data_IF_983468298471
#
_entry.id   IF_983468298471
#
_cell.length_a   1.000
_cell.length_b   1.000
_cell.length_c   1.000
_cell.angle_alpha   90.00
_cell.angle_beta   90.00
_cell.angle_gamma   90.00
#
_symmetry.space_group_name_H-M   'P 1'
#
loop_
_entity.id
_entity.type
_entity.pdbx_description
1 polymer ?
#
# COMPACT_ATOMS: atom_id res chain seq x y z
N UNK A 1 0.96 -11.54 -31.87
CA UNK A 1 0.90 -10.26 -31.21
C UNK A 1 1.52 -10.15 -30.43
N UNK A 2 2.31 -9.70 -29.83
CA UNK A 2 3.56 -9.43 -29.42
C UNK A 2 3.46 -8.31 -28.41
N UNK A 3 2.86 -8.51 -27.31
CA UNK A 3 2.44 -7.03 -26.10
C UNK A 3 3.60 -7.13 -25.54
N UNK A 4 4.53 -5.69 -25.85
CA UNK A 4 5.83 -5.10 -25.03
C UNK A 4 5.02 -4.45 -23.52
N UNK A 5 4.70 -5.26 -22.47
CA UNK A 5 4.73 -4.02 -21.17
C UNK A 5 5.94 -3.45 -20.40
N UNK A 6 6.08 -2.41 -19.85
CA UNK A 6 7.01 -2.15 -19.46
C UNK A 6 7.52 -0.45 -20.08
N UNK A 7 7.87 0.58 -19.00
CA UNK A 7 8.10 1.71 -19.28
C UNK A 7 9.72 1.51 -19.60
N UNK A 8 10.52 1.17 -19.72
CA UNK A 8 11.82 1.34 -19.17
C UNK A 8 12.52 2.82 -19.34
N UNK A 9 12.12 4.19 -20.42
CA UNK A 9 12.78 4.81 -20.00
C UNK A 9 12.57 6.28 -19.23
N UNK A 10 12.12 5.98 -18.38
CA UNK A 10 11.42 6.71 -17.43
C UNK A 10 12.22 6.08 -15.26
N UNK A 11 12.36 4.86 -15.41
CA UNK A 11 13.01 4.22 -14.38
C UNK A 11 14.31 5.04 -13.79
N UNK A 12 13.67 5.77 -12.37
CA UNK A 12 14.69 6.09 -11.42
C UNK A 12 14.57 8.04 -11.70
N UNK A 13 13.02 8.49 -12.22
CA UNK A 13 12.55 10.00 -12.51
C UNK A 13 11.84 10.31 -11.36
N UNK A 14 10.98 9.06 -10.69
CA UNK A 14 10.51 9.19 -10.00
C UNK A 14 10.62 9.89 -8.48
N UNK A 15 10.04 10.72 -7.73
CA UNK A 15 10.70 10.38 -6.02
C UNK A 15 9.32 9.87 -5.37
N UNK A 16 8.88 10.15 -4.42
CA UNK A 16 7.75 9.66 -3.58
C UNK A 16 7.68 8.46 -3.53
N UNK A 17 8.59 7.52 -3.31
CA UNK A 17 8.67 5.79 -4.15
C UNK A 17 8.00 5.26 -2.72
N UNK A 18 7.70 5.74 -1.59
CA UNK A 18 7.10 5.45 -0.62
C UNK A 18 5.67 5.32 -0.64
N UNK A 19 4.67 6.01 -1.74
CA UNK A 19 3.77 5.90 -1.88
C UNK A 19 3.30 4.34 -2.72
N UNK A 20 3.69 4.37 -3.17
CA UNK A 20 3.94 2.31 -3.64
C UNK A 20 3.95 1.38 -2.16
N UNK A 21 4.12 1.86 -1.31
CA UNK A 21 4.33 0.89 -0.31
C UNK A 21 2.86 0.59 0.48
N UNK A 22 2.27 -0.42 0.17
CA UNK A 22 0.91 -1.06 1.31
C UNK A 22 1.25 -1.33 2.31
N UNK A 23 0.93 -0.79 3.70
CA UNK A 23 1.44 -0.68 4.80
C UNK A 23 0.77 -1.93 5.59
N UNK A 24 -0.28 -2.60 5.11
CA UNK A 24 -1.32 -3.55 5.86
C UNK A 24 -1.29 -4.73 5.24
N UNK A 25 -1.34 -5.73 6.94
CA UNK A 25 -0.91 -6.88 6.88
C UNK A 25 -1.19 -7.71 6.00
N UNK A 26 -2.88 -7.81 5.65
CA UNK A 26 -3.73 -8.49 5.05
C UNK A 26 -3.33 -8.51 3.61
N UNK A 27 -3.38 -7.60 3.09
CA UNK A 27 -3.72 -6.88 1.50
C UNK A 27 -1.84 -7.76 0.88
N UNK A 28 -1.02 -7.02 2.23
CA UNK A 28 0.48 -7.37 1.89
C UNK A 28 0.89 -8.77 1.62
N UNK A 29 -0.16 -9.79 2.64
CA UNK A 29 0.29 -11.17 2.02
C UNK A 29 0.18 -11.89 0.66
N UNK A 30 -0.06 -11.01 -0.13
CA UNK A 30 -0.38 -11.30 -1.37
C UNK A 30 -0.09 -9.56 -2.38
N UNK A 31 0.97 -9.42 -2.32
CA UNK A 31 1.53 -7.87 -2.49
C UNK A 31 0.35 -7.21 -3.36
N UNK A 32 -0.69 -7.01 -2.66
CA UNK A 32 -1.99 -6.04 -2.70
C UNK A 32 -3.25 -6.88 -4.10
N UNK A 33 -2.52 -8.08 -4.38
CA UNK A 33 -3.68 -8.58 -5.79
C UNK A 33 -4.84 -9.06 -5.37
N UNK A 34 -5.41 -8.68 -4.42
CA UNK A 34 -7.04 -8.55 -3.88
C UNK A 34 -7.30 -7.26 -4.16
N UNK A 35 -6.80 -6.35 -5.24
CA UNK A 35 -7.43 -5.03 -5.58
C UNK A 35 -8.62 -5.32 -5.79
N UNK A 36 -9.51 -6.15 -6.26
CA UNK A 36 -10.88 -6.70 -7.11
C UNK A 36 -11.83 -7.12 -5.34
N UNK A 37 -11.35 -7.55 -4.38
CA UNK A 37 -12.29 -8.02 -3.38
C UNK A 37 -11.41 -7.04 -1.93
N UNK A 38 -10.48 -6.46 -2.05
CA UNK A 38 -10.16 -5.83 -0.71
C UNK A 38 -11.41 -4.58 0.06
N UNK A 39 -11.03 -4.71 1.00
CA UNK A 39 -12.22 -3.86 2.06
C UNK A 39 -11.60 -3.72 3.45
N UNK A 40 -12.20 -2.68 4.06
CA UNK A 40 -11.62 -2.43 5.36
C UNK A 40 -10.53 -1.48 5.23
N UNK A 41 -9.94 -1.04 6.09
CA UNK A 41 -8.59 -0.65 6.13
C UNK A 41 -7.50 -0.38 5.40
N UNK A 42 -6.84 -2.01 5.21
CA UNK A 42 -6.65 -2.54 3.76
C UNK A 42 -7.18 -1.55 2.57
N UNK A 43 -8.36 -1.40 2.02
CA UNK A 43 -8.53 -1.01 0.50
C UNK A 43 -8.17 0.67 0.67
N UNK A 44 -7.95 1.33 1.32
CA UNK A 44 -7.70 2.90 1.17
C UNK A 44 -5.84 3.06 1.37
N UNK A 45 -5.09 1.47 0.70
CA UNK A 45 -3.84 1.69 0.58
C UNK A 45 -3.78 0.38 -0.49
N UNK A 46 -5.07 0.16 -1.17
CA UNK A 46 -5.23 -0.57 -2.00
C UNK A 46 -6.05 -0.10 -3.65
N UNK A 47 -7.27 -0.93 -3.26
CA UNK A 47 -8.52 0.14 -4.11
C UNK A 47 -9.65 0.54 -3.06
N UNK A 48 -9.66 2.00 -3.19
CA UNK A 48 -10.37 2.57 -2.50
C UNK A 48 -12.04 2.45 -2.26
N UNK A 49 -12.48 1.96 -3.40
CA UNK A 49 -13.70 1.60 -3.19
C UNK A 49 -13.91 0.47 -2.15
N UNK A 50 -12.60 -0.16 -2.35
CA UNK A 50 -13.52 -1.35 -1.08
C UNK A 50 -13.82 -0.94 0.34
N UNK A 51 -13.74 0.25 0.48
CA UNK A 51 -14.00 0.69 1.73
C UNK A 51 -15.57 0.60 2.15
N UNK A 52 -16.25 0.77 0.62
CA UNK A 52 -17.48 0.74 0.75
C UNK A 52 -18.12 -0.14 1.48
N UNK A 53 -18.01 -1.49 1.79
CA UNK A 53 -17.95 -2.94 2.02
C UNK A 53 -17.38 -3.20 3.42
N UNK A 54 -17.09 -1.95 4.26
CA UNK A 54 -17.06 -1.90 5.21
C UNK A 54 -17.75 -1.87 6.56
N UNK A 55 -17.58 -2.36 7.59
CA UNK A 55 -18.47 -2.52 8.66
C UNK A 55 -18.84 -1.22 9.16
N UNK A 56 -19.52 -0.83 10.48
CA UNK A 56 -19.61 0.64 11.11
C UNK A 56 -18.36 1.55 11.22
N UNK A 57 -17.21 1.13 12.05
CA UNK A 57 -15.99 1.81 12.58
C UNK A 57 -15.15 0.79 12.54
N UNK A 58 -13.99 0.62 11.78
CA UNK A 58 -12.34 0.66 11.88
C UNK A 58 -11.48 1.18 12.61
N UNK A 59 -10.61 0.66 13.34
CA UNK A 59 -9.29 1.53 13.79
C UNK A 59 -8.32 0.43 13.41
N UNK A 60 -7.27 0.61 13.16
CA UNK A 60 -6.18 -0.51 13.17
C UNK A 60 -4.79 0.04 12.40
N UNK A 61 -3.55 -0.24 13.54
CA UNK A 61 -2.25 0.37 13.18
C UNK A 61 -1.58 -0.98 12.42
N UNK A 62 -0.47 -0.59 11.85
CA UNK A 62 0.57 -1.23 11.53
C UNK A 62 1.87 -1.31 11.50
N UNK A 63 2.79 -1.99 11.74
CA UNK A 63 4.00 -1.67 12.02
C UNK A 63 4.79 -2.78 10.46
N UNK A 64 5.88 -1.93 10.05
CA UNK A 64 6.38 -3.21 8.93
C UNK A 64 7.86 -2.77 9.26
N UNK A 65 8.77 -4.08 9.41
CA UNK A 65 10.15 -4.11 8.74
C UNK A 65 10.46 -3.90 7.70
N UNK A 66 10.83 -2.85 6.88
CA UNK A 66 10.63 -2.52 5.56
C UNK A 66 11.82 -3.38 4.87
N UNK A 67 12.94 -3.33 5.55
CA UNK A 67 14.09 -4.27 5.17
C UNK A 67 14.60 -4.56 6.33
N UNK A 68 14.62 -5.42 7.45
CA UNK A 68 14.67 -6.06 7.93
C UNK A 68 16.50 -6.51 8.10
N UNK A 69 16.90 -5.85 9.60
CA UNK A 69 18.07 -5.43 9.79
C UNK A 69 18.86 -4.09 9.27
N UNK A 70 18.07 -3.35 8.66
CA UNK A 70 18.63 -1.94 8.11
C UNK A 70 17.98 -1.00 8.99
N UNK A 71 17.03 -0.71 9.90
CA UNK A 71 16.65 -0.03 10.75
C UNK A 71 15.48 0.87 10.08
N UNK A 72 15.24 0.40 8.94
CA UNK A 72 13.79 1.04 8.25
C UNK A 72 12.69 0.12 8.23
N UNK A 73 12.03 1.47 9.11
CA UNK A 73 10.23 0.57 9.33
C UNK A 73 9.88 1.32 8.94
N UNK A 74 7.93 1.02 8.50
CA UNK A 74 6.79 1.97 8.41
C UNK A 74 6.07 1.65 9.29
N UNK A 75 5.42 2.55 9.99
CA UNK A 75 4.27 2.55 10.75
C UNK A 75 2.78 3.65 10.28
N UNK A 76 2.14 2.70 10.24
CA UNK A 76 0.84 2.95 9.86
C UNK A 76 -0.50 3.42 10.58
N UNK A 77 -1.41 4.16 10.95
CA UNK A 77 -2.38 4.13 11.35
C UNK A 77 -3.86 4.79 10.45
N UNK A 78 -4.88 3.85 10.56
CA UNK A 78 -5.85 4.25 9.72
C UNK A 78 -7.10 3.44 9.87
N UNK A 79 -8.67 4.87 10.01
CA UNK A 79 -9.50 5.12 10.57
C UNK A 79 -10.75 5.04 9.48
N UNK A 80 -11.41 3.90 9.50
CA UNK A 80 -12.75 4.07 8.54
C UNK A 80 -14.02 3.86 9.56
N UNK A 81 -15.14 5.41 8.98
CA UNK A 81 -16.46 5.40 9.19
C UNK A 81 -17.34 5.14 7.86
N UNK A 82 -18.43 3.99 8.32
CA UNK A 82 -19.16 3.88 7.54
C UNK A 82 -20.61 4.59 7.75
N UNK A 83 -21.45 5.43 7.20
CA UNK A 83 -22.17 6.19 7.41
C UNK A 83 -23.71 5.97 6.93
N UNK A 84 -23.78 4.95 6.82
CA UNK A 84 -24.46 4.03 5.92
C UNK A 84 -24.88 4.64 4.54
N UNK A 85 -26.27 4.97 4.25
CA UNK A 85 -26.63 5.45 2.53
C UNK A 85 -25.76 6.55 2.09
N UNK A 86 -25.48 7.44 3.24
CA UNK A 86 -24.27 8.32 3.27
C UNK A 86 -23.01 8.39 2.83
N UNK A 87 -22.47 6.95 2.32
CA UNK A 87 -21.48 6.17 1.95
C UNK A 87 -20.25 6.04 3.28
N UNK A 88 -18.91 5.97 3.46
CA UNK A 88 -17.74 5.49 3.66
C UNK A 88 -16.68 6.74 3.65
N UNK A 89 -16.45 7.04 4.87
CA UNK A 89 -15.63 8.03 4.98
C UNK A 89 -13.78 7.26 5.45
N UNK A 90 -12.73 7.63 5.57
CA UNK A 90 -11.57 7.12 5.82
C UNK A 90 -10.25 7.53 5.37
N UNK A 91 -9.52 7.88 7.06
CA UNK A 91 -8.15 8.05 6.98
C UNK A 91 -7.22 7.61 7.42
N UNK A 92 -5.96 7.64 6.61
CA UNK A 92 -4.79 6.51 7.03
C UNK A 92 -3.56 7.47 6.92
N UNK A 93 -2.77 7.28 7.74
CA UNK A 93 -1.38 7.91 8.11
C UNK A 93 -0.38 7.33 8.27
N UNK A 94 0.95 7.45 7.15
CA UNK A 94 1.67 6.27 7.26
C UNK A 94 3.14 7.54 7.04
N UNK A 95 3.90 6.64 8.29
CA UNK A 95 5.31 7.29 8.75
C UNK A 95 6.01 6.08 8.30
N UNK A 96 7.20 6.44 7.19
CA UNK A 96 8.84 5.61 7.25
C UNK A 96 9.77 6.49 7.86
N UNK A 97 10.37 5.85 8.61
CA UNK A 97 11.49 6.19 9.18
C UNK A 97 12.85 5.65 8.70
N UNK A 98 13.88 6.40 8.44
CA UNK A 98 15.48 5.49 7.99
C UNK A 98 16.37 5.27 9.25
N UNK A 99 15.60 5.63 10.29
CA UNK A 99 16.65 5.29 11.72
C UNK A 99 17.66 6.89 11.48
N UNK A 100 18.51 6.37 12.78
CA UNK A 100 19.38 7.80 12.83
C UNK A 100 20.92 7.18 11.76
N UNK A 101 20.95 8.17 10.69
CA UNK A 101 22.10 8.17 9.92
C UNK A 101 23.41 9.23 10.37
N UNK A 102 24.66 8.60 10.32
CA UNK A 102 25.73 9.16 10.92
C UNK A 102 25.93 10.38 10.32
N UNK A 103 25.88 11.68 10.13
CA UNK A 103 27.05 12.62 9.81
C UNK A 103 28.53 12.05 9.32
N UNK A 104 28.61 11.95 7.97
CA UNK A 104 30.18 12.23 8.05
C UNK A 104 30.24 13.14 7.13
N UNK A 105 32.11 13.65 7.55
CA UNK A 105 32.93 14.31 6.47
C UNK A 105 34.25 14.37 6.14
N UNK A 106 35.46 14.88 5.60
CA UNK A 106 36.26 14.21 5.17
C UNK A 106 37.05 14.26 6.03
N UNK A 107 37.01 15.23 7.41
CA UNK A 107 37.85 14.88 8.15
C UNK A 107 37.34 13.75 9.59
N UNK A 108 36.35 13.80 9.29
CA UNK A 108 35.27 12.94 10.24
C UNK A 108 34.51 11.31 9.28
N UNK A 109 35.25 10.52 8.73
CA UNK A 109 35.07 9.55 7.79
C UNK A 109 33.60 8.66 8.36
N UNK A 110 34.39 8.57 9.80
CA UNK A 110 33.41 7.17 10.25
C UNK A 110 32.38 7.91 11.03
N UNK A 111 32.22 9.30 11.07
CA UNK A 111 31.31 10.17 12.06
C UNK A 111 31.57 10.59 13.44
N UNK A 112 30.64 11.08 13.90
CA UNK A 112 31.01 11.39 15.72
C UNK A 112 30.89 12.79 15.72
N UNK A 113 30.41 13.49 14.35
CA UNK A 113 29.94 14.79 14.54
C UNK A 113 28.12 14.92 14.21
N UNK A 114 27.44 14.02 15.31
CA UNK A 114 25.79 13.85 15.02
C UNK A 114 25.26 12.73 14.34
N UNK A 115 23.95 13.19 14.17
CA UNK A 115 23.20 12.15 13.28
C UNK A 115 22.00 13.13 12.23
N UNK A 116 21.58 12.59 11.71
CA UNK A 116 20.33 13.01 10.72
C UNK A 116 19.31 12.19 10.71
N UNK A 117 18.01 12.00 10.89
CA UNK A 117 16.52 11.32 10.69
C UNK A 117 16.02 11.29 9.40
N UNK A 118 16.24 10.97 8.34
CA UNK A 118 15.22 10.79 6.97
C UNK A 118 13.69 10.86 8.19
N UNK A 119 12.42 11.37 7.11
CA UNK A 119 11.44 11.28 7.54
C UNK A 119 10.41 11.37 6.20
N UNK A 120 9.55 9.95 6.11
CA UNK A 120 8.69 10.67 4.90
C UNK A 120 7.00 10.54 5.38
N UNK A 121 6.07 11.26 5.08
CA UNK A 121 4.95 11.17 5.81
C UNK A 121 4.17 11.18 4.46
N UNK A 122 2.79 10.48 4.62
CA UNK A 122 1.51 10.32 3.80
C UNK A 122 0.42 10.00 4.77
N UNK A 123 -0.30 11.12 4.15
CA UNK A 123 -2.03 11.12 4.96
C UNK A 123 -2.57 11.24 3.94
N UNK A 124 -3.50 10.12 3.76
CA UNK A 124 -5.27 10.14 2.84
C UNK A 124 -6.03 10.40 3.92
N UNK A 125 -7.17 10.75 2.88
CA UNK A 125 -8.45 10.89 2.50
C UNK A 125 -9.50 10.45 1.77
N UNK A 126 -10.74 9.69 2.07
CA UNK A 126 -10.92 8.59 1.53
C UNK A 126 -12.51 9.10 1.54
N UNK A 127 -13.19 8.52 1.01
CA UNK A 127 -14.40 8.55 0.46
C UNK A 127 -14.48 7.86 -0.70
N UNK A 128 -15.68 6.73 -0.13
CA UNK A 128 -16.30 5.03 -1.17
C UNK A 128 -17.19 5.21 -0.84
N UNK A 129 -18.25 5.02 -2.22
CA UNK A 129 -19.88 4.30 -1.78
C UNK A 129 -20.11 3.59 -2.88
N UNK A 130 -21.36 2.50 -2.63
CA UNK A 130 -22.05 1.74 -3.25
C UNK A 130 -22.69 2.72 -4.39
N UNK A 131 -22.35 2.17 -5.23
CA UNK A 131 -23.20 2.92 -6.94
C UNK A 131 -24.07 2.42 -7.03
N UNK A 132 -24.08 1.02 -6.84
CA UNK A 132 -25.46 -0.20 -7.63
C UNK A 132 -24.95 -1.31 -6.40
N UNK A 133 -26.03 -2.31 -6.27
CA UNK A 133 -25.73 -3.66 -5.72
C UNK A 133 -24.75 -4.39 -6.34
N UNK A 134 -23.84 -3.97 -7.44
CA UNK A 134 -22.72 -4.78 -8.05
C UNK A 134 -21.77 -3.99 -8.22
N UNK A 135 -21.83 -2.72 -7.74
CA UNK A 135 -20.80 -0.95 -8.30
C UNK A 135 -20.14 -0.49 -6.90
N UNK A 136 -19.23 -0.32 -6.38
CA UNK A 136 -19.20 0.44 -5.56
C UNK A 136 -17.55 1.12 -6.15
N UNK A 137 -17.60 2.44 -5.74
CA UNK A 137 -17.04 3.66 -6.42
C UNK A 137 -15.98 4.05 -5.04
N UNK A 138 -14.78 4.85 -5.25
CA UNK A 138 -14.17 5.54 -4.35
C UNK A 138 -13.01 6.35 -4.72
N UNK A 139 -12.98 7.38 -4.12
CA UNK A 139 -11.52 8.29 -4.86
C UNK A 139 -11.38 8.95 -2.92
N UNK A 140 -9.53 9.40 -3.30
CA UNK A 140 -9.30 9.80 -2.75
C UNK A 140 -8.41 10.72 -2.51
N UNK A 141 -7.75 11.20 -1.45
CA UNK A 141 -6.51 12.63 -2.01
C UNK A 141 -5.10 12.25 -0.73
N UNK A 142 -4.29 11.89 -1.44
CA UNK A 142 -2.77 11.53 -0.29
C UNK A 142 -1.98 12.95 -0.22
N UNK A 143 -1.60 13.70 0.81
CA UNK A 143 -0.77 14.76 1.29
C UNK A 143 0.25 14.08 1.41
N UNK A 144 1.43 13.97 0.81
CA UNK A 144 2.69 13.43 1.16
C UNK A 144 3.56 15.12 1.88
N UNK A 145 4.71 14.19 2.53
CA UNK A 145 5.80 15.31 2.43
C UNK A 145 6.95 14.08 3.01
N UNK A 146 8.34 14.99 2.49
CA UNK A 146 9.69 14.46 2.47
C UNK A 146 10.57 15.27 3.33
N UNK A 147 11.29 15.18 4.50
CA UNK A 147 12.53 15.97 5.16
C UNK A 147 13.64 15.18 5.46
N UNK A 148 14.54 15.87 5.16
CA UNK A 148 15.94 15.37 5.79
C UNK A 148 16.15 17.22 6.76
N UNK A 149 17.14 17.12 7.71
CA UNK A 149 17.34 18.69 8.26
C UNK A 149 17.56 20.18 7.37
N UNK A 150 17.51 20.27 6.20
CA UNK A 150 17.91 20.73 5.35
C UNK A 150 17.19 21.05 4.28
N UNK A 151 16.55 20.01 3.91
CA UNK A 151 15.49 19.78 2.59
C UNK A 151 14.24 19.28 2.89
N UNK A 152 12.95 19.74 1.86
CA UNK A 152 11.53 18.96 2.13
C UNK A 152 11.17 19.48 0.92
N UNK A 153 10.21 18.07 0.44
CA UNK A 153 9.35 18.24 -0.68
C UNK A 153 8.48 18.04 0.01
N UNK A 154 7.00 18.23 -0.77
CA UNK A 154 5.57 17.89 0.03
C UNK A 154 4.47 18.36 -1.76
N UNK A 155 3.68 17.53 -1.49
CA UNK A 155 2.55 17.49 -2.77
C UNK A 155 1.37 16.65 -2.24
N UNK A 156 0.54 16.63 -3.16
CA UNK A 156 -0.88 15.92 -3.03
C UNK A 156 -0.83 15.18 -4.69
N UNK A 157 -2.00 14.11 -4.10
CA UNK A 157 -1.76 12.92 -5.10
C UNK A 157 -3.44 12.68 -5.09
N UNK A 158 -4.30 12.21 -6.20
CA UNK A 158 -5.40 11.70 -6.31
C UNK A 158 -5.25 10.41 -6.80
N UNK A 159 -6.59 9.65 -6.10
CA UNK A 159 -6.73 8.20 -6.70
C UNK A 159 -8.32 8.05 -6.78
N UNK A 160 -8.37 7.09 -7.22
CA UNK A 160 -9.74 6.53 -7.82
C UNK A 160 -9.77 4.83 -7.96
N UNK A 161 -10.82 4.49 -7.23
CA UNK A 161 -11.30 2.85 -7.14
C UNK A 161 -12.58 2.78 -8.00
N UNK A 162 -12.46 1.17 -8.74
CA UNK A 162 -13.87 0.63 -8.73
C UNK A 162 -13.47 -0.69 -8.30
N UNK A 163 -14.77 -1.33 -7.44
CA UNK A 163 -14.88 -2.58 -7.31
C UNK A 163 -16.24 -2.97 -8.17
N UNK A 164 -15.76 -4.09 -8.82
CA UNK A 164 -17.42 -4.89 -9.39
C UNK A 164 -17.48 -6.18 -9.11
N UNK A 165 -18.68 -6.74 -8.65
CA UNK A 165 -18.89 -8.09 -8.07
C UNK A 165 -20.78 -8.63 -8.70
N UNK A 166 -19.79 -9.74 -8.99
CA UNK A 166 -21.36 -10.52 -9.92
C UNK A 166 -21.20 -12.10 -10.04
N UNK A 167 -21.89 -12.81 -10.12
CA UNK A 167 -22.36 -13.79 -9.95
C UNK A 167 -22.87 -14.59 -9.35
N UNK A 168 -23.58 -15.73 -9.14
CA UNK A 168 -24.73 -15.98 -8.20
C UNK A 168 -24.78 -15.69 -7.06
N UNK A 169 -23.14 -16.11 -6.66
CA UNK A 169 -23.30 -16.22 -4.68
C UNK A 169 -22.36 -14.71 -4.96
N UNK A 170 -22.27 -13.97 -5.44
CA UNK A 170 -21.40 -12.79 -5.79
C UNK A 170 -20.17 -13.61 -5.97
N UNK A 171 -19.24 -14.27 -6.51
CA UNK A 171 -18.55 -15.17 -6.42
C UNK A 171 -17.52 -14.36 -7.52
N UNK A 172 -17.47 -13.19 -8.84
CA UNK A 172 -16.76 -12.95 -9.55
C UNK A 172 -16.61 -11.66 -8.88
N UNK A 173 -15.57 -11.19 -8.90
CA UNK A 173 -14.55 -9.39 -8.86
C UNK A 173 -13.83 -9.31 -9.43
N UNK A 174 -14.24 -8.04 -9.76
CA UNK A 174 -13.01 -7.12 -10.60
C UNK A 174 -13.11 -5.64 -9.92
N UNK A 175 -11.53 -5.72 -10.22
CA UNK A 175 -11.33 -4.12 -9.54
C UNK A 175 -10.69 -3.27 -10.47
N UNK A 176 -10.86 -2.14 -10.71
CA UNK A 176 -9.69 -1.17 -10.95
C UNK A 176 -9.23 -0.11 -10.02
N UNK A 177 -7.86 0.41 -10.09
CA UNK A 177 -7.89 1.99 -9.69
C UNK A 177 -6.34 2.12 -10.30
N UNK A 178 -6.84 3.46 -9.79
CA UNK A 178 -5.75 4.29 -10.47
C UNK A 178 -4.98 5.23 -9.00
N UNK A 179 -3.97 5.49 -8.96
CA UNK A 179 -2.92 5.91 -7.70
C UNK A 179 -2.08 7.05 -7.95
N UNK A 180 -1.92 7.94 -6.90
CA UNK A 180 -1.06 8.63 -7.13
C UNK A 180 -0.90 9.66 -8.29
N UNK A 181 -2.26 9.49 -8.51
CA UNK A 181 -2.59 10.95 -9.99
C UNK A 181 -1.88 12.32 -9.12
N UNK A 182 -1.00 12.39 -9.65
CA UNK A 182 -0.78 14.02 -8.72
C UNK A 182 0.63 14.87 -9.91
N UNK A 183 0.58 16.42 -9.51
CA UNK A 183 1.71 16.87 -10.15
C UNK A 183 2.95 16.65 -9.08
N UNK A 184 4.07 17.11 -10.29
CA UNK A 184 5.28 16.61 -9.32
C UNK A 184 5.76 17.49 -8.00
N UNK A 185 6.79 17.31 -7.30
CA UNK A 185 7.43 17.42 -6.29
C UNK A 185 8.46 18.20 -6.38
N UNK A 186 9.33 19.05 -5.49
CA UNK A 186 10.28 19.75 -5.60
C UNK A 186 10.77 19.99 -4.30
N UNK A 187 12.06 19.52 -4.33
CA UNK A 187 12.73 19.74 -2.90
C UNK A 187 13.05 21.75 -2.66
N UNK A 188 12.82 22.23 -1.24
CA UNK A 188 13.54 23.06 -1.02
C UNK A 188 13.94 23.50 0.21
N UNK A 189 14.80 23.98 0.63
CA UNK A 189 15.30 24.17 2.32
C UNK A 189 17.01 24.55 1.88
N UNK A 190 17.22 25.06 3.38
CA UNK A 190 18.84 25.26 2.97
C UNK A 190 19.66 24.80 2.69
N UNK A 191 19.54 23.52 2.40
CA UNK A 191 20.29 23.05 1.96
C UNK A 191 20.80 23.19 0.39
N UNK A 192 19.45 23.60 -0.05
CA UNK A 192 19.92 24.37 -1.50
C UNK A 192 20.69 25.83 -1.61
N UNK A 193 21.20 26.20 -0.13
CA UNK A 193 21.92 27.73 -0.29
C UNK A 193 23.26 27.79 -0.16
N UNK A 194 24.21 28.09 -1.46
CA UNK A 194 24.97 28.48 -1.19
C UNK A 194 26.36 29.85 -0.95
N UNK A 195 27.00 29.62 -0.33
CA UNK A 195 27.77 31.13 -0.62
C UNK A 195 28.58 30.88 -1.77
N UNK A 196 28.43 32.44 -2.38
CA UNK A 196 29.53 32.61 -3.40
C UNK A 196 29.62 33.82 -3.63
N UNK A 197 31.03 34.27 -4.05
CA UNK A 197 31.28 35.18 -3.86
C UNK A 197 30.64 35.87 -5.09
N UNK A 198 30.44 37.91 -4.96
CA UNK A 198 29.42 38.55 -5.72
C UNK A 198 30.17 38.63 -6.92
N UNK A 199 29.19 38.33 -8.45
CA UNK A 199 30.08 38.14 -9.70
C UNK A 199 30.89 39.61 -9.66
N UNK A 200 30.35 40.91 -9.49
CA UNK A 200 31.08 41.86 -9.63
C UNK A 200 32.22 42.13 -8.77
N UNK A 201 32.02 41.89 -7.33
CA UNK A 201 33.54 42.38 -6.41
C UNK A 201 33.55 40.84 -5.78
N UNK A 202 34.60 40.47 -5.38
CA UNK A 202 35.38 39.50 -4.77
C UNK A 202 35.25 40.11 -3.51
N UNK A 203 35.20 40.78 -3.05
CA UNK A 203 35.29 41.37 -1.27
C UNK A 203 34.52 40.79 -0.62
N UNK A 204 33.25 40.23 -0.87
CA UNK A 204 31.97 40.09 0.00
C UNK A 204 31.23 38.60 -0.88
N UNK A 205 30.71 38.18 -0.03
CA UNK A 205 29.84 36.80 -0.14
C UNK A 205 28.26 37.10 -0.16
N UNK A 206 27.91 36.45 -1.70
CA UNK A 206 26.11 36.37 -1.52
C UNK A 206 25.63 35.45 -1.34
N UNK A 207 24.63 34.73 -0.46
CA UNK A 207 23.81 33.66 -0.69
C UNK A 207 23.07 33.30 -1.50
N UNK A 208 23.16 32.56 -2.38
CA UNK A 208 22.39 32.21 -3.39
C UNK A 208 21.85 30.78 -3.47
N UNK A 209 20.25 30.76 -3.51
CA UNK A 209 19.76 29.44 -4.03
C UNK A 209 20.14 28.68 -5.38
N UNK A 210 20.47 27.59 -4.89
CA UNK A 210 20.13 26.99 -6.31
C UNK A 210 19.10 25.85 -6.84
N UNK A 211 18.69 26.21 -7.66
CA UNK A 211 16.81 25.73 -7.71
C UNK A 211 17.11 23.92 -8.12
N UNK A 212 16.06 23.57 -7.06
CA UNK A 212 16.08 21.46 -7.32
C UNK A 212 15.03 21.91 -9.11
N UNK A 213 15.30 20.65 -9.27
CA UNK A 213 14.53 20.47 -10.48
C UNK A 213 12.81 19.45 -9.70
N UNK A 214 11.51 19.78 -10.83
CA UNK A 214 10.94 19.08 -10.08
C UNK A 214 10.91 17.76 -10.64
N UNK A 215 9.99 16.51 -9.82
CA UNK A 215 10.26 15.37 -10.14
C UNK A 215 8.64 14.65 -9.91
N UNK A 216 8.62 13.54 -10.96
CA UNK A 216 6.91 13.10 -10.70
C UNK A 216 6.56 11.97 -9.61
N UNK A 217 5.31 12.11 -9.71
CA UNK A 217 4.79 11.48 -8.81
C UNK A 217 4.55 9.60 -9.15
N UNK A 218 4.83 8.35 -8.38
CA UNK A 218 4.91 7.60 -9.34
C UNK A 218 3.67 7.13 -9.46
N UNK A 219 2.98 7.70 -10.40
CA UNK A 219 1.33 6.73 -10.96
C UNK A 219 1.18 5.44 -11.45
N UNK A 220 0.98 4.61 -11.02
CA UNK A 220 -0.06 3.70 -11.20
C UNK A 220 -1.34 3.19 -11.44
N UNK A 221 -1.47 1.64 -12.83
CA UNK A 221 -3.14 1.05 -12.83
C UNK A 221 -3.15 0.08 -12.41
N UNK A 222 -3.52 -0.81 -11.24
CA UNK A 222 -4.00 -1.64 -10.86
C UNK A 222 -5.81 -2.53 -11.70
N UNK A 223 -5.27 -3.48 -11.93
CA UNK A 223 -6.24 -4.03 -12.51
C UNK A 223 -6.68 -5.75 -12.18
N UNK A 224 -7.67 -5.97 -11.13
CA UNK A 224 -7.45 -7.12 -10.62
C UNK A 224 -9.05 -7.79 -10.75
N UNK A 225 -8.58 -9.58 -10.84
CA UNK A 225 -9.37 -10.29 -10.85
C UNK A 225 -9.71 -11.72 -9.95
N UNK A 226 -10.45 -11.76 -9.28
CA UNK A 226 -11.17 -12.82 -8.17
C UNK A 226 -11.74 -13.66 -8.40
N UNK A 227 -11.80 -14.56 -8.26
CA UNK A 227 -13.06 -15.76 -7.98
C UNK A 227 -13.42 -17.08 -6.57
N UNK A 228 -14.24 -16.63 -6.08
CA UNK A 228 -14.22 -17.29 -4.75
C UNK A 228 -15.20 -18.95 -4.66
N UNK A 229 -14.16 -19.47 -4.19
CA UNK A 229 -15.07 -20.83 -3.86
C UNK A 229 -15.50 -21.35 -2.94
N UNK A 230 -16.60 -21.75 -2.56
CA UNK A 230 -17.09 -21.95 -1.64
C UNK A 230 -17.64 -23.34 -1.49
N UNK A 231 -16.58 -24.15 -0.79
CA UNK A 231 -15.88 -25.41 -0.63
C UNK A 231 -16.85 -26.55 -0.08
N UNK A 232 -18.06 -25.83 0.54
CA UNK A 232 -18.85 -26.70 1.62
C UNK A 232 -20.30 -26.23 1.47
N UNK A 233 -20.64 -25.41 0.50
CA UNK A 233 -22.02 -25.20 -0.27
C UNK A 233 -22.76 -26.28 -0.13
N UNK A 234 -22.59 -27.49 -0.05
CA UNK A 234 -23.47 -28.45 -0.47
C UNK A 234 -23.85 -28.97 0.60
N UNK A 235 -22.98 -28.50 2.19
CA UNK A 235 -23.48 -29.14 3.24
C UNK A 235 -23.87 -28.03 4.19
N UNK A 236 -24.37 -27.30 3.69
CA UNK A 236 -25.29 -26.13 4.41
C UNK A 236 -26.81 -26.59 4.56
N UNK A 237 -27.42 -27.19 5.68
CA UNK A 237 -29.06 -27.42 5.83
C UNK A 237 -29.93 -26.65 5.12
N UNK A 238 -30.62 -26.95 4.64
CA UNK A 238 -31.68 -25.99 4.18
C UNK A 238 -32.79 -25.84 4.90
N UNK A 239 -32.80 -26.39 6.29
CA UNK A 239 -33.52 -25.62 7.21
C UNK A 239 -32.63 -24.67 7.85
N UNK A 240 -31.23 -24.75 8.11
CA UNK A 240 -30.69 -23.31 8.18
C UNK A 240 -31.08 -22.07 7.11
N UNK A 241 -31.51 -22.14 6.48
CA UNK A 241 -31.83 -20.84 5.58
C UNK A 241 -32.93 -19.82 5.82
N UNK A 242 -33.93 -20.86 7.01
CA UNK A 242 -34.70 -19.86 7.09
C UNK A 242 -34.86 -18.70 8.65
N UNK A 243 -33.93 -18.67 9.04
CA UNK A 243 -33.14 -17.69 10.03
C UNK A 243 -32.64 -16.46 8.46
N UNK A 244 -33.27 -15.05 9.28
CA UNK A 244 -33.42 -13.91 8.20
C UNK A 244 -31.79 -13.68 8.04
N UNK A 245 -30.82 -14.25 8.52
CA UNK A 245 -29.23 -14.42 8.18
C UNK A 245 -28.85 -15.20 7.49
N UNK A 246 -28.55 -14.97 6.15
CA UNK A 246 -27.76 -15.94 5.28
C UNK A 246 -26.79 -16.57 5.63
N UNK A 247 -26.79 -17.84 5.82
CA UNK A 247 -25.86 -18.93 6.18
C UNK A 247 -24.66 -18.81 4.87
N UNK A 248 -23.50 -18.03 5.49
CA UNK A 248 -22.58 -18.09 4.54
C UNK A 248 -21.74 -19.25 4.91
N UNK A 249 -21.33 -19.84 3.50
CA UNK A 249 -20.30 -21.16 3.31
C UNK A 249 -19.18 -20.78 4.77
N UNK A 250 -18.76 -21.96 5.21
CA UNK A 250 -17.60 -21.79 6.43
C UNK A 250 -16.51 -21.73 5.74
N UNK A 251 -15.82 -22.26 4.48
CA UNK A 251 -15.25 -22.68 3.60
C UNK A 251 -14.71 -22.19 2.28
N UNK A 252 -14.26 -20.89 2.48
CA UNK A 252 -14.08 -20.15 0.77
C UNK A 252 -12.47 -20.17 0.57
N UNK A 253 -12.32 -20.40 -0.32
CA UNK A 253 -10.95 -20.69 -0.99
C UNK A 253 -11.31 -19.48 -2.51
N UNK A 254 -10.57 -18.63 -2.62
CA UNK A 254 -10.55 -17.47 -3.51
C UNK A 254 -8.99 -17.34 -4.47
N UNK A 255 -8.73 -17.08 -5.65
CA UNK A 255 -8.12 -16.80 -6.59
C UNK A 255 -7.94 -15.75 -7.15
N UNK A 256 -7.22 -15.23 -7.05
CA UNK A 256 -6.87 -14.10 -7.98
C UNK A 256 -5.96 -14.24 -8.72
N UNK A 257 -5.92 -12.80 -10.18
CA UNK A 257 -4.76 -12.61 -10.65
C UNK A 257 -5.00 -11.03 -10.19
N UNK A 258 -3.70 -10.49 -10.84
CA UNK A 258 -3.65 -8.72 -11.02
C UNK A 258 -2.61 -8.43 -11.38
N UNK A 259 -2.61 -7.49 -12.65
CA UNK A 259 -1.81 -6.65 -13.51
C UNK A 259 -1.96 -5.26 -13.12
N UNK A 260 -0.72 -4.91 -12.48
CA UNK A 260 -0.25 -3.42 -12.34
C UNK A 260 0.61 -3.28 -13.41
N UNK A 261 0.03 -1.79 -13.71
CA UNK A 261 0.56 -1.03 -15.07
C UNK A 261 1.46 0.23 -14.33
N UNK A 262 2.56 0.57 -14.35
CA UNK A 262 3.71 1.54 -13.44
C UNK A 262 4.22 2.40 -14.28
N UNK A 263 3.99 3.69 -14.11
CA UNK A 263 4.70 4.44 -14.81
C UNK A 263 6.22 5.16 -14.96
N UNK A 264 6.62 4.69 -13.48
CA UNK A 264 7.98 4.29 -13.68
C UNK A 264 9.30 3.23 -13.06
N UNK A 265 8.30 2.55 -12.73
CA UNK A 265 8.63 0.84 -12.33
C UNK A 265 8.39 -0.18 -13.71
N UNK A 266 8.74 -1.51 -13.52
CA UNK A 266 8.48 -2.56 -14.21
C UNK A 266 7.08 -2.67 -13.99
N UNK A 267 6.10 -3.34 -15.08
CA UNK A 267 4.95 -3.70 -14.82
C UNK A 267 4.76 -4.81 -14.16
N UNK A 268 3.90 -5.76 -13.19
CA UNK A 268 3.71 -6.30 -12.04
C UNK A 268 2.61 -7.30 -12.86
N UNK A 269 3.07 -8.47 -13.14
CA UNK A 269 1.85 -9.56 -13.40
C UNK A 269 2.14 -10.14 -11.97
N UNK A 270 0.86 -10.57 -11.21
CA UNK A 270 0.72 -11.84 -10.61
C UNK A 270 -0.45 -12.71 -10.28
N UNK A 271 -0.57 -13.92 -9.63
CA UNK A 271 -1.65 -14.27 -9.42
C UNK A 271 -1.43 -14.66 -7.98
N UNK A 272 -2.43 -15.25 -6.79
CA UNK A 272 -2.36 -15.82 -5.12
C UNK A 272 -3.00 -16.26 -5.32
N UNK A 273 -3.64 -16.98 -3.97
CA UNK A 273 -4.52 -17.53 -3.20
C UNK A 273 -5.08 -17.36 -2.14
N UNK A 274 -5.80 -17.01 -1.52
CA UNK A 274 -6.37 -16.50 -0.14
C UNK A 274 -7.52 -18.10 0.31
N UNK A 275 -7.41 -18.47 1.45
CA UNK A 275 -8.30 -19.62 1.99
C UNK A 275 -9.00 -19.32 3.40
N UNK A 276 -10.07 -18.98 3.20
CA UNK A 276 -10.58 -18.28 4.56
C UNK A 276 -11.49 -19.82 5.30
N UNK A 277 -11.01 -19.69 6.85
CA UNK A 277 -12.16 -20.77 7.40
C UNK A 277 -12.85 -19.78 8.48
N UNK A 278 -14.24 -19.52 8.05
CA UNK A 278 -15.46 -19.05 8.53
C UNK A 278 -14.97 -17.21 8.73
N UNK A 279 -14.10 -16.94 7.54
CA UNK A 279 -13.53 -15.56 7.98
C UNK A 279 -12.87 -15.13 9.04
N UNK A 280 -12.74 -16.29 10.16
CA UNK A 280 -11.81 -16.18 11.23
C UNK A 280 -10.33 -16.41 11.11
N UNK A 281 -9.78 -17.66 10.27
CA UNK A 281 -8.59 -18.23 9.96
C UNK A 281 -8.80 -17.67 8.68
N UNK A 282 -7.84 -16.79 8.01
CA UNK A 282 -7.09 -17.08 6.96
C UNK A 282 -5.94 -17.38 6.47
N UNK A 283 -5.71 -17.95 5.20
CA UNK A 283 -4.28 -18.14 4.77
C UNK A 283 -3.82 -17.45 3.73
N UNK A 284 -2.76 -16.78 3.29
CA UNK A 284 -2.36 -16.23 2.00
C UNK A 284 -1.06 -16.85 1.37
N UNK A 285 -1.23 -17.03 0.38
CA UNK A 285 0.13 -17.06 -0.84
C UNK A 285 0.07 -16.43 -1.71
N UNK A 286 0.89 -15.53 -2.30
CA UNK A 286 1.20 -15.15 -3.46
C UNK A 286 2.62 -14.68 -4.72
N UNK A 287 2.31 -14.84 -5.90
CA UNK A 287 3.70 -14.67 -6.80
C UNK A 287 3.22 -13.48 -7.68
N UNK A 288 4.54 -12.18 -7.75
CA UNK A 288 4.43 -11.27 -8.03
C UNK A 288 5.69 -11.52 -9.40
N UNK A 289 5.18 -11.39 -10.69
CA UNK A 289 6.32 -11.20 -11.16
C UNK A 289 6.47 -10.12 -11.80
N UNK A 290 7.66 -9.71 -12.03
CA UNK A 290 8.49 -8.46 -12.61
C UNK A 290 9.01 -8.52 -13.74
N UNK A 291 10.14 -7.99 -14.83
CA UNK A 291 10.84 -8.07 -15.84
C UNK A 291 12.09 -8.27 -15.00
N UNK A 292 13.02 -9.47 -15.58
CA UNK A 292 14.36 -9.77 -14.43
C UNK A 292 14.26 -9.67 -13.26
N UNK A 293 13.18 -10.31 -12.67
CA UNK A 293 13.12 -10.86 -11.03
C UNK A 293 14.14 -11.72 -10.46
N UNK A 294 14.61 -12.75 -11.16
CA UNK A 294 14.99 -13.53 -11.08
C UNK A 294 16.86 -13.17 -11.40
N UNK A 295 17.04 -12.26 -12.16
CA UNK A 295 18.51 -11.66 -12.66
C UNK A 295 19.06 -11.46 -11.03
N UNK A 296 20.69 -11.09 -10.85
CA UNK A 296 21.22 -9.97 -9.52
C UNK A 296 21.61 -9.42 -10.45
N UNK A 297 22.10 -8.41 -11.32
CA UNK A 297 22.06 -7.68 -12.18
C UNK A 297 21.23 -6.95 -12.62
N UNK A 298 20.02 -7.32 -12.77
CA UNK A 298 19.21 -6.55 -13.76
C UNK A 298 18.28 -6.56 -13.38
N UNK A 299 17.59 -6.73 -11.97
CA UNK A 299 16.46 -6.79 -10.99
C UNK A 299 16.77 -5.67 -10.66
N UNK A 300 15.12 -5.02 -10.96
CA UNK A 300 14.97 -3.27 -9.88
C UNK A 300 14.34 -3.57 -8.79
N UNK A 301 13.93 -4.99 -8.54
CA UNK A 301 13.16 -4.94 -7.41
C UNK A 301 14.39 -5.41 -5.77
N UNK A 302 14.23 -5.55 -4.88
CA UNK A 302 14.53 -6.40 -3.76
C UNK A 302 14.10 -7.98 -3.58
N UNK A 303 12.12 -7.52 -3.82
CA UNK A 303 11.67 -8.78 -3.88
C UNK A 303 12.25 -10.25 -4.22
N UNK A 304 11.64 -11.04 -3.81
CA UNK A 304 12.10 -12.26 -4.88
C UNK A 304 10.34 -12.71 -5.42
N UNK A 305 9.68 -12.11 -5.34
CA UNK A 305 8.51 -12.24 -5.77
C UNK A 305 7.11 -12.70 -5.45
N UNK A 306 7.91 -13.55 -3.92
CA UNK A 306 7.08 -14.25 -3.27
C UNK A 306 6.13 -13.44 -1.83
N UNK A 307 5.07 -13.63 -2.16
CA UNK A 307 4.39 -13.24 -0.98
C UNK A 307 3.78 -14.59 -0.13
N UNK A 308 3.53 -14.56 1.80
CA UNK A 308 2.54 -15.12 2.32
C UNK A 308 2.14 -14.49 3.78
N UNK A 309 0.66 -14.81 4.05
CA UNK A 309 0.04 -14.25 5.02
C UNK A 309 -0.64 -14.76 6.18
N UNK A 310 -0.86 -14.61 6.76
CA UNK A 310 -2.13 -14.88 8.10
C UNK A 310 -3.21 -13.91 8.83
N UNK A 311 -4.34 -14.09 8.75
CA UNK A 311 -5.37 -13.17 9.47
C UNK A 311 -5.91 -14.17 10.47
N UNK A 312 -5.78 -13.58 12.16
CA UNK A 312 -6.68 -14.34 12.81
C UNK A 312 -7.55 -13.03 13.29
N UNK A 313 -9.06 -12.97 13.09
CA UNK A 313 -10.25 -12.71 13.73
C UNK A 313 -10.40 -13.41 14.79
N UNK A 314 -10.89 -12.56 15.77
CA UNK A 314 -11.69 -13.18 16.93
C UNK A 314 -12.46 -11.94 17.56
N UNK A 315 -13.92 -12.33 18.29
CA UNK A 315 -14.69 -11.40 18.55
C UNK A 315 -14.52 -10.96 20.42
N UNK A 316 -14.47 -9.75 20.89
CA UNK A 316 -14.29 -9.68 21.98
C UNK A 316 -15.93 -9.59 22.72
N UNK A 317 -15.70 -11.01 23.63
CA UNK A 317 -17.49 -11.05 24.44
C UNK A 317 -18.60 -11.76 23.23
N UNK A 318 -19.38 -11.82 23.67
CA UNK A 318 -21.03 -11.88 22.43
C UNK A 318 -20.91 -10.82 21.55
N UNK A 319 -21.20 -9.35 22.27
CA UNK A 319 -21.54 -8.63 21.41
C UNK A 319 -20.61 -7.26 21.49
N UNK A 320 -19.22 -7.41 21.57
CA UNK A 320 -18.13 -6.54 21.58
C UNK A 320 -17.74 -6.48 20.31
N UNK A 321 -16.56 -5.90 20.10
CA UNK A 321 -15.98 -5.23 18.75
C UNK A 321 -15.20 -6.71 18.16
N UNK A 322 -14.86 -6.99 16.95
CA UNK A 322 -14.24 -7.96 16.28
C UNK A 322 -12.68 -7.24 16.24
N UNK A 323 -11.38 -7.88 16.69
CA UNK A 323 -10.37 -7.87 16.13
C UNK A 323 -9.74 -8.39 15.08
N UNK A 324 -8.75 -8.05 14.52
CA UNK A 324 -8.50 -8.91 13.41
C UNK A 324 -6.56 -8.39 13.46
N UNK A 325 -5.65 -9.73 13.79
CA UNK A 325 -4.39 -9.81 13.62
C UNK A 325 -3.86 -10.43 12.38
N UNK A 326 -3.31 -9.61 11.65
CA UNK A 326 -2.57 -9.74 10.49
C UNK A 326 -1.08 -9.81 10.27
N UNK A 327 -0.28 -10.80 9.64
CA UNK A 327 0.65 -11.06 9.56
C UNK A 327 1.20 -11.31 8.02
N UNK A 328 1.96 -10.73 7.63
CA UNK A 328 2.82 -10.60 6.03
C UNK A 328 4.33 -10.98 6.02
N UNK A 329 4.73 -11.94 5.17
CA UNK A 329 6.38 -11.72 5.15
C UNK A 329 6.43 -12.05 3.33
N UNK A 330 7.11 -11.24 2.91
CA UNK A 330 7.68 -10.93 1.51
C UNK A 330 9.15 -10.78 1.26
N UNK A 331 9.71 -12.55 1.22
CA UNK A 331 11.24 -12.52 1.16
C UNK A 331 11.63 -11.70 0.07
N UNK A 332 13.03 -10.78 0.62
CA UNK A 332 13.93 -10.00 -0.32
C UNK A 332 15.35 -11.21 -0.71
N UNK A 333 16.02 -10.46 -1.62
CA UNK A 333 17.14 -11.40 -1.99
C UNK A 333 17.96 -10.64 -1.72
N UNK A 334 18.13 -9.03 -1.08
CA UNK A 334 18.92 -8.26 -0.76
C UNK A 334 18.58 -7.16 -0.45
N UNK A 335 18.84 -6.64 1.21
CA UNK A 335 19.32 -8.24 1.82
C UNK A 335 18.09 -9.45 2.18
N UNK A 336 18.56 -10.20 2.71
CA UNK A 336 17.82 -11.89 2.27
C UNK A 336 17.08 -12.13 4.21
N UNK A 337 16.53 -10.85 4.20
CA UNK A 337 15.85 -10.45 5.63
C UNK A 337 14.51 -10.41 5.33
N UNK A 338 13.79 -10.38 4.38
CA UNK A 338 12.36 -9.80 4.33
C UNK A 338 11.87 -8.83 4.44
N UNK A 339 10.46 -8.28 4.14
CA UNK A 339 9.90 -7.49 4.57
C UNK A 339 8.54 -8.25 5.57
N UNK A 340 8.35 -7.59 6.82
CA UNK A 340 7.71 -8.05 7.74
C UNK A 340 6.46 -6.94 7.86
N UNK A 341 5.53 -7.51 8.07
CA UNK A 341 3.96 -6.83 8.34
C UNK A 341 3.27 -7.11 9.46
N UNK A 342 3.01 -6.60 10.50
CA UNK A 342 2.23 -6.67 11.50
C UNK A 342 1.20 -5.51 11.50
N UNK A 343 -0.34 -6.17 11.81
CA UNK A 343 -0.95 -4.91 11.72
C UNK A 343 -1.80 -5.62 12.81
N UNK A 344 -2.98 -4.26 13.49
CA UNK A 344 -3.87 -4.22 14.62
C UNK A 344 -5.03 -4.04 14.38
N UNK A 345 -6.21 -4.56 14.01
CA UNK A 345 -7.45 -3.64 13.78
C UNK A 345 -8.70 -4.02 14.80
N UNK A 346 -9.29 -3.45 14.69
CA UNK A 346 -10.29 -3.33 15.49
C UNK A 346 -11.88 -2.75 14.96
N UNK A 347 -12.78 -3.72 14.81
CA UNK A 347 -14.19 -3.20 13.52
C UNK A 347 -15.29 -3.54 14.58
N UNK A 348 -16.35 -2.91 14.41
CA UNK A 348 -17.65 -2.59 15.01
C UNK A 348 -18.28 -2.39 14.08
#
# INVERSE_FOLDING_TARGET
MTAFAGNKDRSGQAGATQLLINPWGQSTGVFGMNTSYVSGLDAMKNNIAGMAHSGKTELGVSHSMYLSGSGVSVNNLGFIQNLGNLGVIGANIMSMSFGEIPITDYDNPEGGIGTYSPQFFNALVGYSKEFSKNISVGAGVTFISEQIPDAKASGAVFEAGIQYVTGKDDNFHFGITLRNIGTGMKYSGSGFAINSEAPEDGSYTLNRQIPSEQFEMPTYLNLGLSYDFYLDQNTVNPEDQQSSEEVKPKHRATVMANFTSNSFNNDYLGGGVEYAFKETFMLRAGYRHEKNIGDASLSTTFYTGIAAGATINFRIGETGPKMGLDYSFRPTKRPANGVHTITLRVMR
#
